data_IF_032479993821
#
_entry.id   IF_032479993821
#
_cell.length_a   1.000
_cell.length_b   1.000
_cell.length_c   1.000
_cell.angle_alpha   90.00
_cell.angle_beta   90.00
_cell.angle_gamma   90.00
#
_symmetry.space_group_name_H-M   'P 1'
#
loop_
_entity.id
_entity.type
_entity.pdbx_description
1 polymer ?
#
# COMPACT_ATOMS: atom_id res chain seq x y z
N UNK A 1 36.30 -10.51 -7.22
CA UNK A 1 34.65 -10.81 -7.67
C UNK A 1 34.33 -12.29 -6.73
N UNK A 2 33.96 -11.93 -5.56
CA UNK A 2 33.37 -13.17 -4.84
C UNK A 2 31.48 -13.96 -4.87
N UNK A 3 31.98 -15.24 -5.55
CA UNK A 3 31.19 -15.80 -6.29
C UNK A 3 30.09 -15.98 -5.21
N UNK A 4 28.69 -15.13 -5.52
CA UNK A 4 27.52 -15.74 -4.39
C UNK A 4 27.42 -16.91 -4.07
N UNK A 5 27.44 -17.49 -3.04
CA UNK A 5 27.11 -18.77 -2.23
C UNK A 5 26.00 -19.91 -2.62
N UNK A 6 26.70 -21.08 -3.60
CA UNK A 6 25.22 -22.02 -4.49
C UNK A 6 24.12 -22.30 -3.65
N UNK A 7 23.90 -21.95 -2.47
CA UNK A 7 23.08 -21.73 -1.43
C UNK A 7 22.01 -21.02 -1.75
N UNK A 8 22.61 -19.48 -1.61
CA UNK A 8 21.81 -18.46 -2.08
C UNK A 8 21.30 -18.54 -3.31
N UNK A 9 21.92 -18.84 -4.16
CA UNK A 9 21.26 -18.74 -5.51
C UNK A 9 19.87 -19.21 -5.24
N UNK A 10 19.78 -21.09 -4.89
CA UNK A 10 19.06 -21.72 -4.95
C UNK A 10 17.91 -21.21 -4.12
N UNK A 11 18.02 -20.79 -3.00
CA UNK A 11 16.93 -19.64 -1.85
C UNK A 11 16.41 -19.21 -2.93
N UNK A 12 17.14 -18.31 -3.38
CA UNK A 12 16.27 -17.26 -4.12
C UNK A 12 15.18 -17.84 -5.54
N UNK A 13 15.98 -18.33 -6.05
CA UNK A 13 14.97 -19.58 -7.26
C UNK A 13 13.91 -19.84 -6.70
N UNK A 14 14.30 -20.39 -5.86
CA UNK A 14 12.59 -21.52 -4.67
C UNK A 14 11.89 -20.25 -4.14
N UNK A 15 12.13 -19.14 -3.72
CA UNK A 15 11.43 -17.74 -3.19
C UNK A 15 10.74 -17.52 -4.69
N UNK A 16 11.73 -17.16 -5.62
CA UNK A 16 10.77 -16.96 -6.72
C UNK A 16 9.79 -17.59 -7.35
N UNK A 17 10.11 -18.97 -7.30
CA UNK A 17 9.08 -20.36 -7.98
C UNK A 17 7.80 -20.14 -7.05
N UNK A 18 8.11 -20.32 -5.95
CA UNK A 18 6.77 -19.98 -4.93
C UNK A 18 6.22 -18.93 -5.04
N UNK A 19 6.68 -17.75 -4.76
CA UNK A 19 6.03 -16.32 -4.93
C UNK A 19 4.96 -16.57 -6.29
N UNK A 20 6.06 -16.74 -7.42
CA UNK A 20 5.03 -16.79 -8.51
C UNK A 20 3.58 -17.78 -8.56
N UNK A 21 3.75 -18.70 -8.11
CA UNK A 21 2.98 -20.18 -8.02
C UNK A 21 1.77 -19.77 -7.36
N UNK A 22 2.05 -19.11 -6.16
CA UNK A 22 1.24 -18.01 -5.52
C UNK A 22 0.29 -17.29 -5.99
N UNK A 23 1.22 -16.12 -6.79
CA UNK A 23 0.43 -14.90 -7.36
C UNK A 23 -0.43 -15.64 -8.70
N UNK A 24 0.05 -16.79 -9.11
CA UNK A 24 -0.98 -17.44 -10.10
C UNK A 24 -2.10 -18.54 -9.98
N UNK A 25 -1.70 -18.89 -8.80
CA UNK A 25 -3.00 -19.19 -7.93
C UNK A 25 -4.12 -18.28 -7.89
N UNK A 26 -3.89 -17.34 -7.10
CA UNK A 26 -4.40 -16.49 -6.44
C UNK A 26 -5.62 -15.57 -7.53
N UNK A 27 -4.23 -15.36 -8.48
CA UNK A 27 -5.02 -14.31 -10.21
C UNK A 27 -6.05 -15.57 -10.35
N UNK A 28 -5.95 -17.18 -10.65
CA UNK A 28 -6.57 -17.76 -11.57
C UNK A 28 -7.80 -18.10 -10.60
N UNK A 29 -8.05 -18.12 -9.52
CA UNK A 29 -8.69 -18.48 -8.95
C UNK A 29 -9.69 -16.87 -8.67
N UNK A 30 -9.07 -15.65 -7.98
CA UNK A 30 -10.02 -14.96 -8.17
C UNK A 30 -10.88 -14.14 -9.59
N UNK A 31 -9.66 -14.13 -10.31
CA UNK A 31 -10.83 -13.97 -11.70
C UNK A 31 -11.91 -14.85 -12.25
N UNK A 32 -11.82 -16.44 -11.54
CA UNK A 32 -13.19 -16.64 -11.99
C UNK A 32 -14.17 -16.03 -11.13
N UNK A 33 -14.11 -16.40 -9.77
CA UNK A 33 -15.11 -15.86 -8.75
C UNK A 33 -15.67 -14.89 -9.20
N UNK A 34 -14.60 -13.31 -10.03
CA UNK A 34 -15.69 -12.65 -10.43
C UNK A 34 -16.14 -12.75 -11.78
N UNK A 35 -15.81 -13.65 -12.51
CA UNK A 35 -16.25 -13.63 -14.10
C UNK A 35 -17.65 -14.53 -13.66
N UNK A 36 -17.16 -15.74 -13.18
CA UNK A 36 -18.92 -16.54 -12.98
C UNK A 36 -19.20 -16.98 -11.40
N UNK A 37 -18.49 -16.06 -10.56
CA UNK A 37 -19.08 -16.74 -9.38
C UNK A 37 -18.89 -18.04 -8.04
N UNK A 38 -17.90 -18.60 -9.16
CA UNK A 38 -17.58 -19.70 -8.86
C UNK A 38 -16.18 -20.32 -9.52
N UNK A 39 -15.82 -21.42 -9.02
CA UNK A 39 -14.35 -22.13 -9.64
C UNK A 39 -14.47 -23.05 -10.72
N UNK A 40 -13.75 -23.00 -11.35
CA UNK A 40 -13.96 -23.72 -12.26
C UNK A 40 -12.76 -24.47 -12.56
N UNK A 41 -12.38 -25.90 -12.26
CA UNK A 41 -11.29 -26.77 -12.12
C UNK A 41 -10.76 -26.30 -14.01
N UNK A 42 -10.93 -26.91 -14.66
CA UNK A 42 -10.66 -26.38 -16.37
C UNK A 42 -10.33 -24.77 -16.69
N UNK A 43 -10.97 -24.08 -16.37
CA UNK A 43 -10.54 -22.90 -16.51
C UNK A 43 -9.40 -22.13 -15.78
N UNK A 44 -9.21 -22.96 -14.18
CA UNK A 44 -8.07 -22.61 -13.64
C UNK A 44 -6.90 -22.99 -14.37
N UNK A 45 -6.63 -24.25 -14.40
CA UNK A 45 -5.53 -24.19 -15.60
C UNK A 45 -5.33 -23.73 -16.54
N UNK A 46 -6.45 -23.29 -17.11
CA UNK A 46 -5.78 -22.42 -18.57
C UNK A 46 -5.35 -20.90 -18.17
N UNK A 47 -5.99 -20.45 -17.01
CA UNK A 47 -5.29 -19.18 -16.51
C UNK A 47 -3.97 -18.94 -15.80
N UNK A 48 -3.55 -19.98 -14.94
CA UNK A 48 -2.57 -20.93 -13.92
C UNK A 48 -1.54 -20.68 -14.44
N UNK A 49 -1.24 -21.00 -16.20
CA UNK A 49 0.13 -20.92 -16.71
C UNK A 49 0.55 -19.89 -17.40
N UNK A 50 -0.13 -18.85 -17.67
CA UNK A 50 -0.24 -17.53 -18.51
C UNK A 50 0.32 -16.49 -16.84
N UNK A 51 -0.31 -16.79 -15.79
CA UNK A 51 -0.17 -15.69 -14.83
C UNK A 51 0.91 -16.12 -13.90
N UNK A 52 1.38 -17.82 -14.12
CA UNK A 52 2.97 -18.12 -13.40
C UNK A 52 3.93 -17.17 -14.43
N UNK A 53 3.55 -17.52 -16.08
CA UNK A 53 4.89 -16.87 -16.69
C UNK A 53 5.29 -15.43 -16.50
N UNK A 54 3.63 -14.66 -16.35
CA UNK A 54 4.09 -13.30 -16.31
C UNK A 54 4.88 -13.18 -14.95
N UNK A 55 3.87 -13.74 -13.74
CA UNK A 55 4.31 -13.27 -12.49
C UNK A 55 6.37 -13.80 -12.22
N UNK A 56 6.31 -14.78 -12.63
CA UNK A 56 7.42 -15.24 -12.45
C UNK A 56 8.78 -14.23 -13.63
N UNK A 57 8.62 -13.58 -14.89
CA UNK A 57 8.95 -13.55 -15.42
C UNK A 57 9.11 -11.66 -14.68
N UNK A 58 8.26 -11.05 -14.20
CA UNK A 58 8.47 -9.90 -13.25
C UNK A 58 9.31 -9.94 -12.20
N UNK A 59 8.97 -11.45 -11.54
CA UNK A 59 9.82 -11.16 -9.86
C UNK A 59 11.17 -11.47 -10.57
N UNK A 60 11.00 -11.95 -11.31
CA UNK A 60 12.86 -12.80 -11.91
C UNK A 60 13.41 -10.98 -12.70
N UNK A 61 12.89 -10.33 -13.09
CA UNK A 61 13.27 -9.15 -13.21
C UNK A 61 13.47 -7.87 -12.17
N UNK A 62 12.83 -8.12 -11.30
CA UNK A 62 13.19 -7.47 -9.50
C UNK A 62 13.99 -8.03 -9.11
N UNK A 63 13.86 -9.47 -9.35
CA UNK A 63 14.80 -10.42 -8.41
C UNK A 63 16.50 -9.74 -8.93
N UNK A 64 16.98 -10.08 -10.39
CA UNK A 64 18.10 -9.76 -10.50
C UNK A 64 18.37 -8.20 -11.39
N UNK A 65 17.72 -7.04 -11.16
CA UNK A 65 17.96 -6.14 -12.28
C UNK A 65 17.88 -5.00 -11.51
N UNK A 66 16.32 -5.22 -10.06
CA UNK A 66 16.04 -4.25 -9.05
C UNK A 66 16.89 -4.63 -7.59
N UNK A 67 16.99 -5.50 -7.03
CA UNK A 67 17.66 -5.92 -5.92
C UNK A 67 19.06 -5.93 -6.28
N UNK A 68 19.95 -5.24 -5.23
CA UNK A 68 21.03 -5.45 -5.39
C UNK A 68 22.01 -6.44 -5.25
N UNK A 69 23.36 -6.36 -6.08
CA UNK A 69 24.43 -7.49 -5.47
C UNK A 69 24.94 -7.17 -4.12
N UNK A 70 25.32 -8.27 -3.24
CA UNK A 70 25.85 -7.48 -1.84
C UNK A 70 27.02 -6.41 -1.28
N UNK A 71 27.55 -6.21 -2.43
CA UNK A 71 28.38 -5.32 -2.47
C UNK A 71 27.96 -3.81 -2.78
N UNK A 72 26.52 -4.06 -3.16
CA UNK A 72 26.26 -2.62 -3.61
C UNK A 72 25.26 -2.23 -1.92
N UNK A 73 25.28 -2.71 -0.82
CA UNK A 73 24.43 -2.57 0.01
C UNK A 73 25.60 -1.40 1.03
N UNK A 74 26.65 -2.00 0.94
CA UNK A 74 27.70 -1.08 1.79
C UNK A 74 27.69 0.26 1.17
N UNK A 75 27.39 0.28 -0.21
CA UNK A 75 27.26 1.90 -1.20
C UNK A 75 26.60 2.70 -0.51
N UNK A 76 25.55 1.77 -0.46
CA UNK A 76 24.07 2.57 -0.47
C UNK A 76 23.78 3.28 0.84
N UNK A 77 24.70 2.57 1.90
CA UNK A 77 24.37 3.14 3.58
C UNK A 77 25.02 5.02 3.80
N UNK A 78 25.77 5.00 2.35
CA UNK A 78 26.55 6.40 2.45
C UNK A 78 25.59 7.66 2.53
N UNK A 79 24.55 7.35 1.75
CA UNK A 79 23.96 8.95 1.96
C UNK A 79 22.42 8.38 1.74
N UNK A 80 21.56 9.15 2.82
CA UNK A 80 20.05 8.83 2.97
C UNK A 80 19.19 9.11 1.74
N UNK A 81 18.34 8.23 2.15
CA UNK A 81 17.06 8.32 0.88
C UNK A 81 16.36 9.60 1.76
N UNK A 82 15.74 10.36 0.52
CA UNK A 82 15.24 11.96 0.88
C UNK A 82 13.84 11.21 0.82
N UNK A 83 13.32 10.88 2.02
CA UNK A 83 11.73 10.20 2.60
C UNK A 83 10.75 11.49 2.21
N UNK A 84 10.91 12.26 2.39
CA UNK A 84 9.78 13.44 2.15
C UNK A 84 10.02 14.22 1.17
N UNK A 85 10.91 13.84 -0.02
CA UNK A 85 10.77 14.08 -1.34
C UNK A 85 9.78 12.94 -1.72
N UNK A 86 10.25 12.06 -1.36
CA UNK A 86 9.15 10.64 -2.02
C UNK A 86 7.76 11.30 -1.76
N UNK A 87 7.70 11.10 -0.43
CA UNK A 87 6.29 11.61 0.07
C UNK A 87 5.49 12.79 -0.76
N UNK A 88 6.09 13.79 -1.00
CA UNK A 88 5.81 14.85 -1.88
C UNK A 88 5.61 14.69 -3.48
N UNK A 89 6.48 13.78 -3.62
CA UNK A 89 6.26 13.55 -5.31
C UNK A 89 5.28 12.35 -5.09
N UNK A 90 4.62 11.60 -4.90
CA UNK A 90 3.58 10.78 -4.55
C UNK A 90 2.42 11.30 -4.13
N UNK A 91 2.11 12.43 -3.36
CA UNK A 91 0.40 13.57 -3.22
C UNK A 91 0.86 13.80 -3.83
N UNK A 92 1.94 14.85 -4.65
CA UNK A 92 1.72 15.36 -6.05
C UNK A 92 1.02 15.23 -7.13
N UNK A 93 1.75 13.48 -7.09
CA UNK A 93 1.07 13.06 -8.29
C UNK A 93 -0.19 12.38 -7.94
N UNK A 94 -1.04 12.30 -7.10
CA UNK A 94 -2.05 12.14 -6.30
C UNK A 94 -3.30 13.50 -6.69
N UNK A 95 -3.06 14.33 -6.40
CA UNK A 95 -3.69 16.09 -6.27
C UNK A 95 -4.38 15.78 -7.95
N UNK A 96 -3.87 15.57 -9.08
CA UNK A 96 -4.60 16.19 -10.16
C UNK A 96 -5.59 15.03 -10.46
N UNK A 97 -5.30 13.51 -9.85
CA UNK A 97 -6.74 12.86 -10.09
C UNK A 97 -7.68 12.68 -8.71
N UNK A 98 -7.43 13.19 -7.32
CA UNK A 98 -8.30 13.64 -6.69
C UNK A 98 -9.08 15.04 -6.84
N UNK A 99 -8.54 15.69 -8.14
CA UNK A 99 -9.27 16.77 -8.81
C UNK A 99 -10.26 16.92 -9.37
N UNK A 100 -9.99 15.40 -10.35
CA UNK A 100 -10.99 14.66 -11.66
C UNK A 100 -11.88 14.22 -10.48
N UNK A 101 -11.79 13.50 -9.12
CA UNK A 101 -12.39 12.93 -8.51
C UNK A 101 -12.95 13.32 -7.21
N UNK A 102 -12.98 14.83 -7.36
CA UNK A 102 -13.33 15.55 -6.06
C UNK A 102 -14.54 15.39 -6.31
N UNK A 103 -15.23 15.50 -4.81
CA UNK A 103 -14.04 15.11 -3.31
C UNK A 103 -13.80 13.55 -3.11
N UNK A 104 -13.55 13.36 -3.97
CA UNK A 104 -13.49 11.58 -3.65
C UNK A 104 -15.02 10.51 -4.08
N UNK A 105 -14.62 9.31 -4.25
CA UNK A 105 -15.45 8.65 -4.86
C UNK A 105 -15.89 7.95 -3.39
N UNK A 106 -17.30 7.87 -2.88
CA UNK A 106 -17.72 7.11 -2.05
C UNK A 106 -18.10 5.72 -2.54
N UNK A 107 -17.74 4.45 -2.18
CA UNK A 107 -17.89 3.40 -1.59
C UNK A 107 -19.54 2.85 -0.97
N UNK A 108 -19.76 2.02 -1.71
CA UNK A 108 -21.33 1.83 -1.08
C UNK A 108 -20.84 1.35 0.81
N UNK A 109 -20.18 0.94 1.08
CA UNK A 109 -19.83 0.33 2.80
C UNK A 109 -19.80 1.97 3.69
N UNK A 110 -19.04 3.32 2.64
CA UNK A 110 -18.95 4.41 2.83
C UNK A 110 -20.10 4.96 3.15
N UNK A 111 -21.19 4.68 2.19
CA UNK A 111 -22.52 5.60 2.33
C UNK A 111 -23.39 5.09 3.91
N UNK A 112 -23.61 3.55 3.65
CA UNK A 112 -24.04 2.89 5.17
C UNK A 112 -23.12 3.36 6.03
N UNK A 113 -22.27 3.42 6.30
CA UNK A 113 -21.11 3.93 7.49
C UNK A 113 -21.54 5.63 7.66
N UNK A 114 -22.03 6.52 7.09
CA UNK A 114 -22.16 7.73 6.76
C UNK A 114 -23.79 7.83 7.79
N UNK A 115 -24.55 6.48 7.52
CA UNK A 115 -26.22 6.85 7.45
C UNK A 115 -26.07 5.99 9.27
N UNK A 116 -25.09 5.28 9.71
CA UNK A 116 -24.92 4.64 10.85
C UNK A 116 -24.24 6.17 11.91
N UNK A 117 -23.31 6.71 11.08
CA UNK A 117 -22.98 8.24 12.01
C UNK A 117 -24.34 9.43 12.35
N UNK A 118 -25.53 9.51 11.02
CA UNK A 118 -26.18 10.42 11.15
C UNK A 118 -27.55 10.33 11.85
N UNK A 119 -27.67 8.56 12.00
CA UNK A 119 -28.69 8.40 12.67
C UNK A 119 -28.25 7.69 14.48
N UNK A 120 -26.72 7.84 14.97
CA UNK A 120 -26.31 7.45 15.51
C UNK A 120 -26.87 5.66 15.86
N UNK A 121 -26.96 4.82 14.46
CA UNK A 121 -27.07 3.46 14.68
C UNK A 121 -25.90 2.81 14.34
N UNK A 122 -24.91 2.77 15.19
CA UNK A 122 -23.87 1.90 15.01
C UNK A 122 -24.00 0.40 14.74
N UNK A 123 -23.45 -0.11 14.57
CA UNK A 123 -23.25 -2.08 13.99
C UNK A 123 -21.76 -2.17 14.11
N UNK A 124 -21.81 -3.46 14.01
CA UNK A 124 -20.43 -4.16 14.34
C UNK A 124 -20.06 -4.76 12.91
N UNK A 125 -21.01 -4.38 12.47
CA UNK A 125 -20.82 -4.83 10.64
C UNK A 125 -19.69 -4.05 10.00
N UNK A 126 -19.43 -3.04 10.47
CA UNK A 126 -17.89 -2.06 9.83
C UNK A 126 -16.94 -1.94 10.91
N UNK A 127 -15.84 -1.18 10.63
CA UNK A 127 -15.08 -1.11 11.89
C UNK A 127 -15.58 0.61 12.27
N UNK A 128 -15.43 0.08 13.61
CA UNK A 128 -16.38 1.50 14.17
C UNK A 128 -15.03 2.35 14.33
N UNK A 129 -13.73 2.48 14.46
CA UNK A 129 -13.03 3.28 14.45
C UNK A 129 -12.95 4.15 13.21
N UNK A 130 -13.09 3.52 11.81
CA UNK A 130 -13.71 3.78 10.49
C UNK A 130 -14.63 4.62 10.34
N UNK A 131 -15.78 4.21 11.11
CA UNK A 131 -16.87 5.00 11.24
C UNK A 131 -16.98 6.44 11.80
N UNK A 132 -16.60 6.40 12.97
CA UNK A 132 -16.16 7.06 14.07
C UNK A 132 -15.38 8.43 13.50
N UNK A 133 -14.55 8.15 12.75
CA UNK A 133 -13.18 9.32 12.08
C UNK A 133 -14.33 9.83 10.43
N UNK A 134 -14.88 9.15 10.24
CA UNK A 134 -15.89 9.45 8.82
C UNK A 134 -16.81 10.39 9.74
N UNK A 135 -17.32 10.02 11.08
CA UNK A 135 -18.70 10.68 11.54
C UNK A 135 -17.39 12.42 12.07
N UNK A 136 -16.28 12.54 12.52
CA UNK A 136 -15.64 13.56 13.21
C UNK A 136 -15.51 14.29 11.50
N UNK A 137 -15.03 13.50 10.44
CA UNK A 137 -15.00 14.21 8.99
C UNK A 137 -16.27 15.39 8.93
N UNK A 138 -17.55 14.24 9.26
CA UNK A 138 -18.59 15.10 8.59
C UNK A 138 -18.96 16.29 9.83
N UNK A 139 -19.07 15.80 10.93
CA UNK A 139 -19.15 16.84 11.50
C UNK A 139 -18.16 18.52 11.60
N UNK A 140 -17.48 18.58 10.63
CA UNK A 140 -16.70 19.81 10.21
C UNK A 140 -18.30 20.42 9.27
N UNK A 141 -19.01 19.91 9.33
CA UNK A 141 -19.89 20.44 8.14
C UNK A 141 -20.88 21.83 8.53
N UNK A 142 -20.80 22.55 10.00
CA UNK A 142 -21.03 23.67 10.34
C UNK A 142 -19.83 24.60 9.97
N UNK A 143 -18.87 24.36 10.04
CA UNK A 143 -17.69 25.09 9.95
C UNK A 143 -17.51 25.37 8.28
N UNK A 144 -17.64 24.29 7.38
CA UNK A 144 -17.01 24.26 6.35
C UNK A 144 -18.29 24.59 5.27
N UNK A 145 -20.03 24.19 5.68
CA UNK A 145 -20.89 24.30 5.18
C UNK A 145 -21.05 23.62 3.96
N UNK A 146 -20.44 22.39 3.75
CA UNK A 146 -21.23 21.46 2.56
C UNK A 146 -20.18 20.17 3.25
N UNK A 147 -21.18 19.21 3.05
CA UNK A 147 -20.72 18.07 3.28
C UNK A 147 -19.61 17.42 1.76
N UNK A 148 -19.58 17.88 0.83
CA UNK A 148 -18.36 17.69 -0.48
C UNK A 148 -16.80 18.47 0.52
N UNK A 149 -17.25 19.29 1.46
CA UNK A 149 -15.70 19.90 1.77
C UNK A 149 -15.85 18.61 2.94
N UNK A 150 -16.43 18.40 3.44
CA UNK A 150 -16.08 17.43 4.65
C UNK A 150 -15.59 15.85 3.87
N UNK A 151 -15.82 15.71 2.84
CA UNK A 151 -15.90 14.32 2.28
C UNK A 151 -14.53 14.81 1.77
N UNK A 152 -14.14 15.80 1.42
CA UNK A 152 -12.85 16.28 0.27
C UNK A 152 -11.63 16.17 1.92
N UNK A 153 -12.37 16.71 2.82
CA UNK A 153 -10.91 16.52 4.31
C UNK A 153 -10.70 15.01 4.43
N UNK A 154 -12.19 14.46 4.58
CA UNK A 154 -11.23 12.91 4.52
C UNK A 154 -10.42 12.46 3.78
N UNK A 155 -11.09 12.70 2.63
CA UNK A 155 -9.80 12.03 1.25
C UNK A 155 -8.72 12.57 1.51
N UNK A 156 -8.38 13.82 1.55
CA UNK A 156 -7.09 14.43 1.64
C UNK A 156 -6.48 13.48 2.91
N UNK A 157 -6.87 13.66 3.96
CA UNK A 157 -6.11 12.88 5.51
C UNK A 157 -5.73 11.52 4.81
N UNK A 158 -7.04 10.20 4.33
CA UNK A 158 -6.11 9.21 3.62
C UNK A 158 -5.07 9.55 2.67
N UNK A 159 -5.25 10.54 1.65
CA UNK A 159 -4.11 10.63 0.73
C UNK A 159 -2.83 10.67 1.59
N UNK A 160 -3.11 11.59 2.66
CA UNK A 160 -1.69 11.86 3.73
C UNK A 160 -0.97 10.42 4.00
N UNK A 161 -2.16 9.87 4.51
CA UNK A 161 -1.81 8.30 5.73
C UNK A 161 -1.25 7.56 4.71
N UNK A 162 -2.19 7.46 3.48
CA UNK A 162 -1.13 6.46 2.13
C UNK A 162 0.11 6.92 1.86
N UNK A 163 0.16 8.04 1.46
CA UNK A 163 1.54 8.67 1.45
C UNK A 163 2.54 8.13 2.22
N UNK A 164 2.61 8.92 3.30
CA UNK A 164 3.27 8.61 4.32
C UNK A 164 3.87 6.79 4.35
N UNK A 165 3.08 6.52 4.43
CA UNK A 165 3.28 4.56 4.14
C UNK A 165 3.83 4.36 3.26
N UNK A 166 3.86 5.04 2.02
CA UNK A 166 4.47 4.38 0.74
C UNK A 166 5.54 4.67 0.73
N UNK A 167 6.29 6.33 1.38
CA UNK A 167 7.06 7.15 1.05
C UNK A 167 8.47 6.33 2.26
N UNK A 168 7.56 6.05 3.64
CA UNK A 168 8.45 5.11 4.75
C UNK A 168 9.13 3.85 4.27
N UNK A 169 8.01 2.72 3.03
CA UNK A 169 8.10 1.62 2.79
C UNK A 169 9.26 1.64 1.57
N UNK A 170 9.39 2.85 0.87
CA UNK A 170 10.54 3.02 -0.15
C UNK A 170 11.82 3.54 0.58
N UNK A 171 11.63 3.77 1.45
CA UNK A 171 13.02 4.25 2.65
C UNK A 171 13.40 3.07 2.81
N UNK A 172 12.65 2.12 3.42
CA UNK A 172 12.79 0.38 4.28
C UNK A 172 13.67 0.07 2.80
N UNK A 173 12.87 -0.29 1.73
CA UNK A 173 13.66 -0.80 0.69
C UNK A 173 14.70 0.06 0.00
N UNK A 174 15.00 1.35 0.68
CA UNK A 174 16.41 1.98 -0.25
C UNK A 174 17.65 1.23 0.93
N UNK A 175 17.14 1.19 2.54
CA UNK A 175 17.87 0.43 3.33
C UNK A 175 18.19 -1.34 3.34
N UNK A 176 17.31 -2.06 2.87
CA UNK A 176 17.32 -3.05 2.86
C UNK A 176 17.75 -3.70 1.56
N UNK A 177 17.51 -2.90 0.36
CA UNK A 177 17.99 -3.21 -0.82
C UNK A 177 18.71 -2.20 -1.64
N UNK A 178 17.99 -1.18 -2.18
CA UNK A 178 19.23 -0.54 -2.61
C UNK A 178 18.57 0.85 -3.04
N UNK A 179 19.15 2.15 -3.34
CA UNK A 179 18.51 3.21 -3.71
C UNK A 179 17.09 3.27 -5.16
N UNK A 180 18.29 2.56 -6.22
CA UNK A 180 17.53 2.31 -7.22
C UNK A 180 16.26 1.76 -7.05
N UNK A 181 16.26 0.52 -6.32
CA UNK A 181 15.23 -0.14 -6.26
C UNK A 181 14.22 0.93 -4.99
N UNK A 182 14.13 1.60 -4.09
CA UNK A 182 13.05 2.33 -3.66
C UNK A 182 12.79 3.95 -5.01
N UNK A 183 13.76 4.31 -5.49
CA UNK A 183 13.13 5.37 -6.61
C UNK A 183 12.09 4.01 -7.48
N UNK A 184 12.15 3.16 -7.75
CA UNK A 184 11.82 2.62 -8.76
C UNK A 184 10.50 2.64 -8.06
N UNK A 185 10.53 2.08 -7.00
CA UNK A 185 9.28 1.73 -5.66
C UNK A 185 8.18 3.02 -6.14
N UNK A 186 8.82 4.35 -5.34
CA UNK A 186 8.81 5.67 -5.58
C UNK A 186 7.73 6.08 -7.22
N UNK A 187 8.12 5.90 -8.20
CA UNK A 187 7.80 5.88 -9.09
C UNK A 187 6.55 5.00 -9.30
N UNK A 188 6.55 3.78 -8.55
CA UNK A 188 4.79 3.15 -9.21
C UNK A 188 3.84 3.48 -8.26
N UNK A 189 4.58 3.76 -7.07
CA UNK A 189 3.49 4.44 -6.22
C UNK A 189 2.97 5.61 -6.66
N UNK A 190 4.20 6.52 -6.81
CA UNK A 190 3.29 7.81 -7.55
C UNK A 190 2.68 8.06 -9.02
N UNK A 191 2.97 7.04 -9.86
CA UNK A 191 2.41 7.42 -11.33
C UNK A 191 1.71 5.69 -11.39
N UNK A 192 1.26 4.96 -10.74
CA UNK A 192 0.29 3.66 -11.35
C UNK A 192 -0.94 4.51 -11.01
N UNK A 193 -1.92 4.28 -12.04
CA UNK A 193 -3.11 4.71 -11.91
C UNK A 193 -4.00 4.42 -10.83
N UNK A 194 -3.74 2.95 -10.52
CA UNK A 194 -4.71 2.14 -9.72
C UNK A 194 -4.61 2.81 -8.03
N UNK A 195 -3.17 3.00 -7.43
CA UNK A 195 -2.51 3.74 -7.00
C UNK A 195 -3.18 5.50 -6.06
N UNK A 196 -3.87 5.95 -7.09
CA UNK A 196 -4.22 7.15 -7.08
C UNK A 196 -5.98 7.49 -7.51
N UNK A 197 -6.09 6.24 -7.90
CA UNK A 197 -7.93 6.25 -8.21
C UNK A 197 -8.12 5.80 -6.69
N UNK A 198 -7.88 4.61 -6.34
CA UNK A 198 -7.44 4.02 -4.46
C UNK A 198 -7.22 5.12 -3.77
N UNK A 199 -6.44 5.52 -3.60
CA UNK A 199 -6.13 6.88 -2.47
C UNK A 199 -7.30 7.52 -3.00
N UNK A 200 -7.89 7.94 -3.91
CA UNK A 200 -9.43 9.09 -4.17
C UNK A 200 -10.42 8.08 -3.84
N UNK A 201 -10.49 7.31 -3.26
CA UNK A 201 -12.07 6.61 -3.06
C UNK A 201 -11.94 6.51 -1.30
N UNK A 202 -12.99 7.10 -1.24
CA UNK A 202 -13.29 7.17 0.08
C UNK A 202 -13.86 5.68 1.21
N UNK A 203 -13.01 5.05 1.42
CA UNK A 203 -13.06 3.51 2.12
C UNK A 203 -12.55 3.15 3.00
N UNK A 204 -12.94 2.25 3.28
CA UNK A 204 -12.22 2.16 5.34
C UNK A 204 -10.81 1.22 4.81
N UNK A 205 -10.94 0.37 3.41
CA UNK A 205 -9.84 -0.51 2.99
C UNK A 205 -8.60 0.66 2.61
N UNK A 206 -8.68 1.60 2.46
CA UNK A 206 -7.67 2.39 1.90
C UNK A 206 -6.90 3.03 3.08
N UNK A 207 -8.17 3.63 4.38
CA UNK A 207 -7.23 3.77 5.37
C UNK A 207 -6.49 2.97 5.97
N UNK A 208 -6.92 1.34 6.34
CA UNK A 208 -6.74 0.06 6.78
C UNK A 208 -5.12 0.07 6.14
N UNK A 209 -4.91 0.46 4.54
CA UNK A 209 -3.85 -0.33 4.08
C UNK A 209 -2.77 0.72 4.24
N UNK A 210 -3.44 1.74 4.41
CA UNK A 210 -2.28 3.40 4.80
C UNK A 210 -1.58 2.73 6.04
N UNK A 211 -2.88 2.27 7.29
CA UNK A 211 -2.04 2.25 8.33
C UNK A 211 -1.19 0.70 8.76
N UNK A 212 -1.84 0.05 8.05
CA UNK A 212 -0.85 -1.85 7.95
C UNK A 212 0.66 -1.34 7.35
N UNK A 213 0.43 -0.39 6.40
CA UNK A 213 1.97 0.33 5.20
C UNK A 213 2.73 0.67 6.38
N UNK A 214 2.29 1.61 7.53
CA UNK A 214 2.79 2.36 8.32
C UNK A 214 3.23 1.57 9.30
N UNK A 215 2.42 0.68 9.75
CA UNK A 215 3.06 -0.28 10.83
C UNK A 215 4.02 -1.35 10.19
N UNK A 216 3.72 -1.76 9.58
CA UNK A 216 5.73 -2.54 8.65
C UNK A 216 6.40 -2.03 8.55
N UNK A 217 6.07 -0.85 7.94
CA UNK A 217 7.13 0.24 7.33
C UNK A 217 8.30 0.42 8.76
N UNK A 218 7.32 0.87 10.00
CA UNK A 218 8.44 1.42 11.38
C UNK A 218 8.56 0.17 11.90
N UNK A 219 7.66 -0.58 11.57
CA UNK A 219 8.60 -2.45 12.64
C UNK A 219 9.76 -2.78 11.63
N UNK A 220 9.70 -2.64 10.62
CA UNK A 220 11.28 -2.62 10.22
C UNK A 220 11.94 -1.76 10.69
N UNK A 221 12.01 -0.70 10.77
CA UNK A 221 12.52 0.24 11.03
C UNK A 221 13.34 -0.11 12.30
N UNK A 222 12.20 -0.14 13.48
CA UNK A 222 12.26 -0.59 14.75
C UNK A 222 13.34 -1.69 15.14
N UNK A 223 13.06 -2.57 14.26
CA UNK A 223 14.08 -4.40 14.16
C UNK A 223 15.30 -3.61 13.59
N UNK A 224 15.42 -2.73 12.85
CA UNK A 224 16.76 -2.53 12.41
C UNK A 224 17.78 -1.33 13.26
N UNK A 225 16.93 -0.55 14.25
CA UNK A 225 17.48 0.60 14.36
C UNK A 225 17.67 0.15 16.74
N UNK A 226 17.34 -0.73 16.44
CA UNK A 226 16.16 -1.03 17.97
C UNK A 226 15.58 0.17 18.98
N UNK A 227 16.08 0.94 18.31
CA UNK A 227 15.14 2.76 18.93
C UNK A 227 14.09 3.25 17.62
N UNK A 228 13.13 3.80 17.90
CA UNK A 228 12.37 5.11 17.20
C UNK A 228 12.11 6.36 18.40
N UNK A 229 11.74 6.90 17.31
CA UNK A 229 11.76 8.56 18.24
C UNK A 229 10.44 8.52 18.62
N UNK A 230 10.15 9.41 19.75
CA UNK A 230 8.73 9.56 20.19
C UNK A 230 7.41 9.48 19.68
N UNK A 231 7.46 10.87 18.03
CA UNK A 231 6.44 10.59 17.57
C UNK A 231 6.18 9.76 16.58
N UNK A 232 7.31 8.91 16.07
CA UNK A 232 7.46 7.40 15.13
C UNK A 232 6.83 6.29 15.98
N UNK A 233 7.44 6.45 17.05
CA UNK A 233 6.18 4.94 17.91
C UNK A 233 5.45 5.03 18.35
N UNK A 234 4.91 6.28 18.33
CA UNK A 234 3.00 6.70 19.25
C UNK A 234 2.72 6.29 17.17
N UNK A 235 3.21 7.14 16.30
CA UNK A 235 2.45 6.55 14.91
C UNK A 235 2.77 4.87 14.66
N UNK A 236 3.28 4.05 15.15
CA UNK A 236 3.56 2.76 14.97
C UNK A 236 2.47 2.11 16.55
N UNK A 237 2.40 2.53 17.21
CA UNK A 237 1.23 2.29 18.51
C UNK A 237 -0.62 2.46 17.25
N UNK A 238 -0.41 3.63 17.34
CA UNK A 238 -1.89 4.12 16.29
C UNK A 238 -2.42 3.44 15.49
N UNK A 239 -1.11 3.38 14.46
CA UNK A 239 -1.00 2.19 13.16
C UNK A 239 -1.44 1.04 13.01
N UNK A 240 -0.83 0.33 14.49
CA UNK A 240 -1.20 -0.91 14.43
C UNK A 240 -2.45 -1.81 14.87
N UNK A 241 -3.19 -0.08 15.79
CA UNK A 241 -4.27 -0.35 16.31
C UNK A 241 -5.45 0.06 15.10
N UNK A 242 -5.11 0.69 14.42
CA UNK A 242 -6.70 1.05 13.34
C UNK A 242 -6.09 0.27 11.72
N UNK A 243 -5.10 -0.71 11.90
CA UNK A 243 -5.04 -1.72 10.85
C UNK A 243 -5.14 -3.25 11.69
#
# INVERSE_FOLDING_TARGET
MTSVPKKEKIRKRLVLTFGAWVYALLFALGSQMEQYGATQPGETIKRLLPAFCVAFGVLWVLLEKILPRHSDREKAAEKPFRTGLAFLLIVACYVPIFLIYYPGTFAYDTQVQAEQVVYHAYTQFHPLAHTLFLGACLSLFEALGSLEKCAAVYSAIQIIILGEGYALSCASISRSCSRRAARVCTAVFALWPYHMIFASTCTKDVLFSGFLTLFFALTLELQRVGTLTKPRLIILVISGMLA
#
